data_IF_617714284037
#
_entry.id   IF_617714284037
#
_cell.length_a   1.000
_cell.length_b   1.000
_cell.length_c   1.000
_cell.angle_alpha   90.00
_cell.angle_beta   90.00
_cell.angle_gamma   90.00
#
_symmetry.space_group_name_H-M   'P 1'
#
loop_
_entity.id
_entity.type
_entity.pdbx_description
1 polymer ?
#
# COMPACT_ATOMS: atom_id res chain seq x y z
N UNK A 1 43.73 14.30 9.00
CA UNK A 1 42.43 14.77 8.87
C UNK A 1 41.60 13.10 9.51
N UNK A 2 40.66 13.47 9.86
CA UNK A 2 39.81 12.47 10.91
C UNK A 2 38.79 12.16 9.83
N UNK A 3 38.36 10.89 9.36
CA UNK A 3 37.67 10.70 8.14
C UNK A 3 36.70 9.78 9.19
N UNK A 4 35.35 10.29 9.05
CA UNK A 4 33.82 9.91 9.98
C UNK A 4 32.69 9.95 8.75
N UNK A 5 32.18 8.95 9.32
CA UNK A 5 30.59 8.17 8.51
C UNK A 5 29.52 8.39 9.19
N UNK A 6 28.50 8.48 8.72
CA UNK A 6 27.42 8.50 9.17
C UNK A 6 26.31 7.73 8.17
N UNK A 7 25.30 6.57 8.94
CA UNK A 7 24.24 5.85 8.25
C UNK A 7 22.87 7.22 7.87
N UNK A 8 22.75 7.19 6.93
CA UNK A 8 21.14 7.50 6.31
C UNK A 8 20.47 5.86 6.25
N UNK A 9 19.81 5.12 7.59
CA UNK A 9 19.57 4.24 7.34
C UNK A 9 17.77 4.20 6.79
N UNK A 10 17.82 3.78 5.80
CA UNK A 10 16.54 3.77 5.37
C UNK A 10 15.61 2.27 5.52
N UNK A 11 14.25 2.86 6.24
CA UNK A 11 12.85 1.68 6.03
C UNK A 11 11.40 2.47 5.85
N UNK A 12 11.35 1.93 5.05
CA UNK A 12 9.79 2.28 4.43
C UNK A 12 10.10 4.04 4.02
N UNK A 13 10.40 3.87 3.35
CA UNK A 13 10.77 5.85 2.96
C UNK A 13 11.46 6.43 3.92
N UNK A 14 11.65 6.14 5.32
CA UNK A 14 12.02 7.08 6.24
C UNK A 14 13.40 7.13 6.33
N UNK A 15 13.89 7.33 6.96
CA UNK A 15 15.10 7.78 7.41
C UNK A 15 15.44 7.83 9.10
N UNK A 16 16.51 7.10 9.54
CA UNK A 16 16.92 6.88 11.31
C UNK A 16 17.55 7.95 11.77
N UNK A 17 17.01 9.06 12.28
CA UNK A 17 17.77 10.08 12.86
C UNK A 17 17.93 9.48 14.16
N UNK A 18 19.14 10.06 15.26
CA UNK A 18 19.68 9.24 16.47
C UNK A 18 19.83 10.85 16.88
N UNK A 19 19.45 11.04 18.04
CA UNK A 19 19.46 12.31 19.02
C UNK A 19 20.33 12.18 20.13
N UNK A 20 21.61 13.29 20.11
CA UNK A 20 22.89 13.30 20.89
C UNK A 20 22.37 12.97 22.68
N UNK A 21 22.90 12.87 23.09
CA UNK A 21 23.08 12.76 24.89
C UNK A 21 24.41 13.22 25.25
N UNK A 22 25.52 13.46 24.43
CA UNK A 22 26.86 14.01 24.51
C UNK A 22 27.76 14.39 23.08
N UNK A 23 27.97 15.13 23.30
CA UNK A 23 28.40 16.54 24.57
C UNK A 23 27.43 17.24 24.81
N UNK A 24 27.79 17.72 26.28
CA UNK A 24 26.54 18.64 26.49
C UNK A 24 26.31 20.13 25.39
N UNK A 25 26.89 20.67 24.68
CA UNK A 25 26.55 21.51 23.57
C UNK A 25 26.49 21.29 22.36
N UNK A 26 26.27 19.62 22.39
CA UNK A 26 25.30 19.25 21.12
C UNK A 26 24.04 18.46 21.65
N UNK A 27 24.06 18.00 22.78
CA UNK A 27 23.10 17.70 23.24
C UNK A 27 21.56 17.89 23.23
N UNK A 28 20.96 16.93 23.07
CA UNK A 28 19.27 17.26 21.83
C UNK A 28 19.51 17.38 20.58
N UNK A 29 20.02 17.94 19.50
CA UNK A 29 20.70 17.84 18.09
C UNK A 29 20.49 16.21 17.66
N UNK A 30 19.85 16.27 17.06
CA UNK A 30 19.97 14.91 15.95
C UNK A 30 21.09 14.88 15.02
N UNK A 31 21.55 13.44 14.31
CA UNK A 31 22.23 13.29 13.49
C UNK A 31 21.92 12.16 12.81
N UNK A 32 22.58 11.99 11.75
CA UNK A 32 22.90 10.16 11.33
C UNK A 32 24.10 9.77 12.43
N UNK A 33 23.78 8.37 12.55
CA UNK A 33 24.52 7.08 13.58
C UNK A 33 25.65 7.24 12.68
N UNK A 34 26.88 6.68 13.52
CA UNK A 34 28.06 6.75 12.94
C UNK A 34 29.29 7.20 13.61
N UNK A 35 30.46 7.10 12.83
CA UNK A 35 31.65 7.51 13.82
C UNK A 35 32.62 7.52 13.28
N UNK A 36 33.97 7.40 13.67
CA UNK A 36 35.02 7.45 13.10
C UNK A 36 35.66 5.96 12.63
N UNK A 37 36.37 6.22 11.39
CA UNK A 37 36.85 5.24 10.24
C UNK A 37 38.57 5.38 11.40
N UNK A 38 38.88 3.94 11.33
CA UNK A 38 39.60 3.51 12.27
C UNK A 38 41.14 3.30 11.49
N UNK A 39 42.28 3.61 11.58
CA UNK A 39 43.18 3.65 10.55
C UNK A 39 43.63 2.17 9.77
N UNK A 40 43.08 2.06 8.53
CA UNK A 40 43.68 0.80 7.41
C UNK A 40 41.65 0.10 7.71
N UNK A 41 41.03 0.69 8.28
CA UNK A 41 39.47 0.35 7.64
C UNK A 41 39.06 1.15 6.56
N UNK A 42 38.33 0.71 6.18
CA UNK A 42 37.31 0.99 4.89
C UNK A 42 35.96 1.53 5.19
N UNK A 43 35.81 3.00 5.10
CA UNK A 43 34.51 3.42 5.23
C UNK A 43 33.53 2.85 5.57
N UNK A 44 33.13 1.84 4.69
CA UNK A 44 31.89 1.14 4.43
C UNK A 44 32.04 0.31 6.00
N UNK A 45 33.43 -0.32 5.87
CA UNK A 45 33.61 -1.26 7.64
C UNK A 45 33.38 -0.66 8.63
N UNK A 46 34.11 0.69 8.86
CA UNK A 46 33.88 1.18 10.12
C UNK A 46 32.22 1.65 9.76
N UNK A 47 31.27 1.99 8.90
CA UNK A 47 29.83 2.07 9.20
C UNK A 47 29.38 0.82 9.58
N UNK A 48 29.05 -0.23 9.03
CA UNK A 48 29.20 -1.40 9.60
C UNK A 48 29.20 -1.39 11.19
N UNK A 49 30.30 -1.72 11.21
CA UNK A 49 30.98 -1.77 12.86
C UNK A 49 30.19 -1.00 13.32
N UNK A 50 29.85 0.73 13.86
CA UNK A 50 29.61 1.79 14.62
C UNK A 50 28.12 1.48 14.60
N UNK A 51 27.68 1.12 13.60
CA UNK A 51 25.85 1.02 13.52
C UNK A 51 25.68 -0.54 14.33
N UNK A 52 26.60 -1.38 14.17
CA UNK A 52 26.43 -2.50 15.11
C UNK A 52 26.43 -2.11 16.92
N UNK A 53 27.89 -1.37 16.84
CA UNK A 53 28.21 -0.91 18.54
C UNK A 53 26.77 0.02 18.74
N UNK A 54 26.75 1.08 18.21
CA UNK A 54 25.94 1.95 18.42
C UNK A 54 24.04 1.37 18.76
N UNK A 55 23.59 0.90 17.47
CA UNK A 55 22.38 0.66 17.79
C UNK A 55 21.77 -0.79 17.83
N UNK A 56 22.79 -1.82 17.46
CA UNK A 56 22.87 -2.77 17.67
C UNK A 56 21.95 -3.76 16.52
N UNK A 57 22.22 -3.45 15.33
CA UNK A 57 21.49 -3.66 14.42
C UNK A 57 22.43 -3.76 13.05
N UNK A 58 22.51 -4.79 12.56
CA UNK A 58 23.01 -4.86 10.88
C UNK A 58 22.90 -4.16 9.76
N UNK A 59 23.49 -3.65 9.15
CA UNK A 59 23.35 -2.37 7.91
C UNK A 59 23.83 -3.10 6.69
N UNK A 60 23.82 -2.56 5.50
CA UNK A 60 24.39 -2.70 4.13
C UNK A 60 24.47 -1.38 4.05
N UNK A 61 25.57 -0.60 3.38
CA UNK A 61 25.60 0.34 2.43
C UNK A 61 25.20 0.17 1.42
N UNK A 62 24.28 0.57 0.32
CA UNK A 62 23.87 1.38 -0.61
C UNK A 62 24.63 1.48 -1.58
N UNK A 63 24.63 3.40 -1.12
CA UNK A 63 25.73 4.06 -1.95
C UNK A 63 25.79 5.16 -0.56
N UNK A 64 26.70 5.70 -1.48
CA UNK A 64 27.43 7.49 -0.76
C UNK A 64 26.26 8.53 -1.47
N UNK A 65 25.67 9.54 -0.07
CA UNK A 65 24.91 10.67 -0.80
C UNK A 65 26.37 11.67 -1.34
N UNK A 66 25.75 12.47 -2.07
CA UNK A 66 27.36 13.49 -2.50
C UNK A 66 27.65 14.51 -1.95
N UNK A 67 29.16 14.04 -1.99
CA UNK A 67 29.76 15.45 -1.21
C UNK A 67 30.48 15.18 0.17
N UNK A 68 31.36 15.60 1.02
CA UNK A 68 31.92 15.30 1.96
C UNK A 68 31.92 16.79 2.88
N UNK A 69 31.74 16.58 4.20
CA UNK A 69 31.29 18.30 4.82
C UNK A 69 32.89 18.05 5.73
N UNK A 70 33.62 19.38 5.51
CA UNK A 70 34.49 19.04 6.95
C UNK A 70 34.45 20.24 7.97
N UNK A 71 34.96 19.87 8.51
CA UNK A 71 34.38 20.36 10.28
C UNK A 71 36.01 20.33 10.84
N UNK A 72 36.17 20.84 11.90
CA UNK A 72 37.34 21.31 13.12
C UNK A 72 36.49 20.42 14.11
N UNK A 73 37.49 19.35 15.25
CA UNK A 73 37.43 19.21 16.05
C UNK A 73 38.69 19.07 17.00
N UNK A 74 38.57 20.01 18.08
CA UNK A 74 39.87 20.39 18.78
C UNK A 74 41.16 20.53 18.06
N UNK A 75 41.04 21.37 17.11
CA UNK A 75 42.04 21.75 16.16
C UNK A 75 42.28 20.65 14.87
N UNK A 76 41.84 19.46 15.16
CA UNK A 76 41.94 18.45 13.87
C UNK A 76 40.55 18.55 12.89
N UNK A 77 41.09 18.77 11.44
CA UNK A 77 40.12 18.74 10.45
C UNK A 77 39.73 17.66 10.28
N UNK A 78 38.28 17.38 10.52
CA UNK A 78 36.83 16.43 10.60
C UNK A 78 36.77 16.49 8.47
N UNK A 79 36.32 15.09 7.89
CA UNK A 79 35.86 14.76 7.20
C UNK A 79 34.30 13.76 7.12
N UNK A 80 33.39 14.24 6.92
CA UNK A 80 32.22 13.71 7.47
C UNK A 80 31.23 13.21 5.93
N UNK A 81 31.08 12.15 5.68
CA UNK A 81 30.31 11.10 4.86
C UNK A 81 29.49 10.57 5.00
N UNK A 82 28.47 10.99 4.20
CA UNK A 82 27.00 10.01 4.74
C UNK A 82 26.75 9.11 3.44
N UNK A 83 26.61 7.87 3.75
CA UNK A 83 25.82 6.48 3.09
C UNK A 83 24.39 6.39 3.36
N UNK A 84 23.38 5.90 2.53
CA UNK A 84 22.57 5.78 2.51
C UNK A 84 22.32 3.83 2.98
N UNK A 85 21.86 3.70 3.46
CA UNK A 85 22.01 2.13 4.44
C UNK A 85 20.80 1.76 4.44
N UNK A 86 20.49 0.35 4.03
CA UNK A 86 19.08 -0.93 4.28
C UNK A 86 19.52 -1.39 5.69
N UNK A 87 18.12 -1.40 6.65
CA UNK A 87 18.77 -2.25 7.60
C UNK A 87 18.48 -3.81 7.13
N UNK A 88 19.38 -4.77 7.26
CA UNK A 88 19.38 -6.21 6.79
C UNK A 88 18.59 -7.05 8.36
N UNK A 89 19.05 -6.95 9.55
CA UNK A 89 19.14 -7.50 10.69
C UNK A 89 18.92 -6.48 11.92
N UNK A 90 17.87 -7.47 12.89
CA UNK A 90 18.17 -5.93 14.09
C UNK A 90 16.91 -5.34 14.17
N UNK A 91 16.51 -4.91 15.33
CA UNK A 91 16.38 -3.13 15.45
C UNK A 91 16.68 -2.33 16.12
N UNK A 92 16.89 -0.88 15.36
CA UNK A 92 17.56 -0.07 16.07
C UNK A 92 16.87 -0.26 17.42
N UNK A 93 18.02 -0.08 18.03
CA UNK A 93 18.10 0.46 19.76
C UNK A 93 18.93 1.45 20.08
N UNK A 94 18.67 2.51 20.78
CA UNK A 94 20.03 3.64 21.34
C UNK A 94 20.30 3.45 22.33
N UNK A 95 21.42 2.70 22.53
CA UNK A 95 22.37 2.22 23.42
C UNK A 95 23.30 3.64 23.77
N UNK A 96 23.55 4.59 23.09
CA UNK A 96 24.33 5.75 23.65
C UNK A 96 23.65 7.18 23.35
N UNK A 97 22.41 6.88 22.50
CA UNK A 97 21.43 8.12 21.89
C UNK A 97 20.64 8.19 22.41
N UNK A 98 20.01 9.58 22.91
CA UNK A 98 19.00 9.80 23.93
C UNK A 98 17.45 9.79 23.78
N UNK A 99 17.57 9.44 21.89
CA UNK A 99 16.02 9.43 21.40
C UNK A 99 16.45 8.55 20.12
N UNK A 100 15.72 7.75 19.52
CA UNK A 100 15.82 7.78 17.70
C UNK A 100 14.39 7.98 17.25
N UNK A 101 14.56 8.16 16.32
CA UNK A 101 13.01 8.47 15.49
C UNK A 101 13.16 8.25 13.75
N UNK A 102 12.34 7.63 13.31
CA UNK A 102 11.81 7.19 11.85
C UNK A 102 11.70 8.54 11.37
N UNK A 103 11.97 9.57 10.44
CA UNK A 103 11.88 10.86 10.08
C UNK A 103 10.97 10.88 8.24
N UNK A 104 10.09 10.87 7.75
CA UNK A 104 9.55 10.95 6.43
C UNK A 104 10.26 12.03 6.16
N UNK A 105 9.74 12.25 4.45
CA UNK A 105 10.83 13.00 3.89
C UNK A 105 10.11 14.70 4.46
N UNK A 106 9.08 14.73 4.86
CA UNK A 106 7.88 15.74 5.07
C UNK A 106 8.61 16.46 6.50
N UNK A 107 9.29 15.55 7.46
CA UNK A 107 9.18 15.44 8.92
C UNK A 107 11.31 15.70 8.96
N UNK A 108 11.88 16.14 7.76
CA UNK A 108 13.79 16.03 8.26
C UNK A 108 13.57 17.07 9.00
N UNK A 109 12.93 18.56 8.33
CA UNK A 109 13.03 20.09 8.95
C UNK A 109 12.51 19.76 10.58
N UNK A 110 11.39 18.81 11.14
CA UNK A 110 10.73 19.05 12.43
C UNK A 110 11.68 18.77 13.64
N UNK A 111 13.36 18.06 13.06
CA UNK A 111 14.14 18.40 14.02
C UNK A 111 15.66 18.81 13.80
N UNK A 112 16.13 19.05 14.94
CA UNK A 112 17.22 20.17 15.09
C UNK A 112 18.92 19.37 14.58
N UNK A 113 18.83 19.17 13.49
CA UNK A 113 20.45 18.61 13.09
C UNK A 113 21.40 19.25 13.48
N UNK A 114 22.37 18.25 13.72
CA UNK A 114 23.37 18.79 13.71
C UNK A 114 24.16 19.41 12.37
N UNK A 115 25.12 20.73 12.37
CA UNK A 115 25.39 21.19 10.93
C UNK A 115 25.81 20.58 9.95
N UNK A 116 26.93 20.02 10.24
CA UNK A 116 27.54 18.83 9.48
C UNK A 116 26.56 18.15 8.74
N UNK A 117 25.50 17.32 9.47
CA UNK A 117 24.68 16.60 8.39
C UNK A 117 23.29 17.69 7.66
N UNK A 118 23.36 18.55 7.55
CA UNK A 118 22.22 19.63 7.00
C UNK A 118 22.42 19.12 5.53
N UNK A 119 23.86 19.00 4.84
CA UNK A 119 24.32 19.82 3.75
C UNK A 119 23.53 18.79 2.67
N UNK A 120 23.40 17.37 3.52
CA UNK A 120 23.11 15.66 2.78
C UNK A 120 21.45 16.07 2.98
N UNK A 121 20.39 16.85 3.70
CA UNK A 121 19.37 16.46 3.79
C UNK A 121 18.64 16.84 2.28
N UNK A 122 19.00 18.08 1.81
CA UNK A 122 18.39 17.64 0.08
C UNK A 122 18.42 16.49 -0.74
N UNK A 123 19.34 16.06 -0.88
CA UNK A 123 19.63 14.69 -1.50
C UNK A 123 18.80 13.79 -1.12
N UNK A 124 19.08 13.29 0.47
CA UNK A 124 18.35 12.58 1.16
C UNK A 124 16.43 12.37 0.89
N UNK A 125 16.48 13.80 1.03
CA UNK A 125 14.76 14.04 0.55
C UNK A 125 14.11 13.95 -0.23
N UNK A 126 15.13 14.19 -1.50
CA UNK A 126 14.86 13.94 -3.06
C UNK A 126 14.59 12.00 -2.82
N UNK A 127 15.58 11.18 -2.58
CA UNK A 127 15.40 9.80 -2.16
C UNK A 127 14.63 9.33 -1.37
N UNK A 128 14.39 9.99 -0.41
CA UNK A 128 12.75 9.53 0.38
C UNK A 128 11.66 9.90 -0.25
N UNK A 129 11.33 10.37 -0.77
CA UNK A 129 10.50 11.06 -2.10
C UNK A 129 10.11 9.93 -2.67
N UNK A 130 11.16 8.52 -3.14
CA UNK A 130 10.78 7.75 -4.07
C UNK A 130 10.26 6.61 -3.21
N UNK A 131 10.24 6.54 -1.67
CA UNK A 131 9.86 5.49 -1.31
C UNK A 131 9.86 4.08 -1.27
N UNK A 132 9.34 3.26 -0.55
CA UNK A 132 9.58 2.13 -0.99
C UNK A 132 8.33 1.45 -1.93
N UNK A 133 8.71 1.05 -2.87
CA UNK A 133 7.82 0.44 -3.92
C UNK A 133 7.31 -0.58 -3.35
N UNK A 134 5.90 -0.74 -3.56
CA UNK A 134 4.42 -1.50 -3.17
C UNK A 134 4.37 -2.57 -4.64
N UNK A 135 4.65 -4.01 -4.32
CA UNK A 135 4.27 -4.66 -5.39
C UNK A 135 3.01 -5.16 -5.92
N UNK A 136 2.20 -5.48 -7.19
CA UNK A 136 1.50 -4.91 -7.79
C UNK A 136 0.72 -3.80 -8.38
N UNK A 137 -0.02 -4.42 -8.84
CA UNK A 137 -1.27 -2.58 -9.69
C UNK A 137 -0.98 -2.78 -11.18
N UNK A 138 -1.93 -2.69 -12.08
CA UNK A 138 -1.95 -2.71 -13.45
C UNK A 138 -1.71 -1.04 -14.08
N UNK A 139 -1.20 -0.01 -13.03
CA UNK A 139 -0.92 1.73 -13.70
C UNK A 139 0.38 1.59 -12.95
N UNK A 140 0.92 1.04 -11.89
CA UNK A 140 1.83 1.18 -11.19
C UNK A 140 3.11 2.34 -10.45
N UNK A 141 3.49 2.13 -9.73
CA UNK A 141 4.31 3.54 -9.39
C UNK A 141 3.28 4.02 -7.77
N UNK A 142 3.29 2.82 -6.89
CA UNK A 142 2.32 2.98 -5.50
C UNK A 142 3.97 2.64 -4.61
N UNK A 143 4.16 3.73 -3.75
CA UNK A 143 5.16 3.99 -2.79
C UNK A 143 4.89 4.02 -1.82
N UNK A 144 5.41 3.02 -0.49
CA UNK A 144 5.54 3.38 0.66
C UNK A 144 6.13 4.47 1.35
N UNK A 145 5.59 5.50 2.27
CA UNK A 145 6.47 6.44 3.13
C UNK A 145 6.01 6.10 4.17
N UNK A 146 6.69 5.70 5.37
CA UNK A 146 6.13 5.33 6.89
C UNK A 146 5.12 4.50 7.05
N UNK A 147 3.95 5.23 7.24
CA UNK A 147 2.35 4.78 7.48
C UNK A 147 1.75 5.30 6.86
N UNK A 148 2.27 6.20 5.19
CA UNK A 148 1.63 6.42 4.03
C UNK A 148 1.72 5.79 3.03
N UNK A 149 0.95 5.65 1.60
CA UNK A 149 1.19 5.17 0.41
C UNK A 149 0.91 7.03 -0.79
N UNK A 150 2.03 6.55 -1.25
CA UNK A 150 1.69 8.07 -2.26
C UNK A 150 1.60 6.66 -3.35
N UNK A 151 0.48 7.51 -4.39
CA UNK A 151 -0.10 6.83 -6.02
C UNK A 151 -0.49 7.50 -6.96
N UNK A 152 -0.10 7.38 -7.96
CA UNK A 152 0.03 8.17 -9.06
C UNK A 152 -1.83 8.86 -8.97
N UNK A 153 -1.96 10.12 -9.22
CA UNK A 153 -3.63 10.66 -9.36
C UNK A 153 -4.20 10.67 -10.57
N UNK A 154 -5.59 10.73 -10.88
CA UNK A 154 -6.34 10.85 -11.73
C UNK A 154 -7.53 11.49 -12.33
N UNK A 155 -8.38 11.99 -13.20
CA UNK A 155 -9.67 12.70 -13.63
C UNK A 155 -10.57 12.34 -12.16
N UNK A 156 -10.58 10.80 -11.80
CA UNK A 156 -11.36 10.35 -10.46
C UNK A 156 -11.06 10.79 -8.89
N UNK A 157 -9.93 11.01 -9.04
CA UNK A 157 -9.26 11.31 -7.47
C UNK A 157 -10.07 12.17 -6.67
N UNK A 158 -10.28 13.23 -7.00
CA UNK A 158 -11.27 14.76 -5.91
C UNK A 158 -12.45 13.54 -5.54
N UNK A 159 -13.23 12.72 -6.42
CA UNK A 159 -14.58 12.06 -6.01
C UNK A 159 -14.38 10.66 -5.02
N UNK A 160 -13.00 10.16 -5.81
CA UNK A 160 -12.64 8.90 -4.23
C UNK A 160 -12.16 10.10 -3.40
N UNK A 161 -11.73 10.97 -3.29
CA UNK A 161 -11.46 11.28 -1.65
C UNK A 161 -12.34 11.80 -1.32
N UNK A 162 -13.76 12.59 -1.77
CA UNK A 162 -14.81 12.48 -0.85
C UNK A 162 -15.42 11.65 -0.42
N UNK A 163 -15.35 10.23 -1.66
CA UNK A 163 -15.98 9.42 -0.87
C UNK A 163 -15.73 8.53 0.29
N UNK A 164 -13.82 9.10 0.43
CA UNK A 164 -13.20 7.91 1.06
C UNK A 164 -13.49 9.06 2.77
N UNK A 165 -13.41 10.24 2.68
CA UNK A 165 -13.69 11.55 3.40
C UNK A 165 -15.26 10.78 4.55
N UNK A 166 -16.05 11.02 3.31
CA UNK A 166 -17.34 10.44 3.83
C UNK A 166 -17.27 9.18 4.54
N UNK A 167 -17.17 7.86 4.20
CA UNK A 167 -16.87 7.04 4.47
C UNK A 167 -16.24 6.85 6.19
N UNK A 168 -15.01 7.54 6.34
CA UNK A 168 -14.51 7.84 7.45
C UNK A 168 -15.52 8.68 8.51
N UNK A 169 -16.05 9.59 7.69
CA UNK A 169 -17.64 10.01 8.68
C UNK A 169 -18.28 9.44 9.55
N UNK A 170 -18.29 8.23 8.44
CA UNK A 170 -19.35 6.94 8.99
C UNK A 170 -19.10 6.11 9.96
N UNK A 171 -17.28 6.17 10.10
CA UNK A 171 -16.72 5.19 11.06
C UNK A 171 -16.50 3.97 10.48
N UNK A 172 -16.84 3.49 9.72
CA UNK A 172 -16.29 2.19 8.44
C UNK A 172 -15.05 2.06 8.89
N UNK A 173 -14.37 1.18 9.07
CA UNK A 173 -13.51 0.33 9.57
C UNK A 173 -12.60 0.17 8.34
N UNK A 174 -11.41 0.18 8.36
CA UNK A 174 -10.39 -0.56 7.38
C UNK A 174 -10.76 0.23 5.86
N UNK A 175 -11.04 1.85 5.64
CA UNK A 175 -10.82 2.28 5.02
C UNK A 175 -9.95 3.55 4.80
N UNK A 176 -9.02 3.45 4.21
CA UNK A 176 -7.54 4.53 4.23
C UNK A 176 -8.21 5.98 4.26
N UNK A 177 -7.56 6.94 4.96
CA UNK A 177 -7.72 8.18 5.81
C UNK A 177 -6.83 8.68 3.96
N UNK A 178 -7.20 9.67 3.69
CA UNK A 178 -6.71 11.01 2.22
C UNK A 178 -5.92 12.17 3.38
N UNK A 179 -4.60 12.25 3.45
CA UNK A 179 -3.64 13.18 3.78
C UNK A 179 -3.58 14.27 2.61
N UNK A 180 -3.64 14.23 1.33
CA UNK A 180 -4.08 14.84 0.41
C UNK A 180 -3.23 14.53 -0.85
N UNK A 181 -2.36 15.77 -1.17
CA UNK A 181 -1.64 15.30 -2.34
C UNK A 181 0.13 15.54 -2.41
N UNK A 182 0.70 15.34 -2.70
CA UNK A 182 2.19 15.12 -2.52
C UNK A 182 2.70 16.43 -3.37
N UNK A 183 4.09 16.83 -3.25
CA UNK A 183 4.73 17.70 -4.64
C UNK A 183 4.85 17.33 -5.68
N UNK A 184 4.76 15.81 -5.80
CA UNK A 184 5.14 15.42 -7.09
C UNK A 184 3.69 14.86 -7.62
N UNK A 185 2.85 15.72 -7.23
CA UNK A 185 0.99 15.00 -7.80
C UNK A 185 0.30 13.99 -7.71
N UNK A 186 1.01 13.34 -6.13
CA UNK A 186 0.74 11.88 -6.04
C UNK A 186 0.03 11.70 -4.80
N UNK A 187 -1.22 11.21 -4.80
CA UNK A 187 -2.30 11.16 -3.74
C UNK A 187 -1.71 10.52 -2.70
N UNK A 188 -1.83 11.08 -1.14
CA UNK A 188 -1.14 10.33 0.22
C UNK A 188 -2.29 9.66 0.85
N UNK A 189 -2.37 8.66 0.34
CA UNK A 189 -3.69 7.99 1.84
C UNK A 189 -3.03 7.11 2.94
N UNK A 190 -3.47 6.83 3.72
CA UNK A 190 -3.11 5.57 4.63
C UNK A 190 -2.64 4.07 4.01
N UNK A 191 -1.55 3.69 4.46
CA UNK A 191 -0.99 2.68 4.21
C UNK A 191 -1.69 1.49 4.93
N UNK A 192 -2.30 0.90 3.95
CA UNK A 192 -2.85 -0.60 5.39
C UNK A 192 -2.24 -1.60 5.31
N UNK A 193 -2.17 -2.48 6.89
CA UNK A 193 -1.08 -3.30 7.01
C UNK A 193 -2.35 -4.03 6.92
N UNK A 194 -1.11 -5.38 6.51
CA UNK A 194 -2.03 -6.73 6.68
C UNK A 194 -1.16 -8.06 5.60
N UNK A 195 -1.89 -9.22 5.25
CA UNK A 195 -1.58 -9.86 4.35
C UNK A 195 -2.54 -10.06 3.06
N UNK A 196 -1.95 -9.77 1.98
CA UNK A 196 -2.50 -9.71 1.03
C UNK A 196 -2.57 -11.43 0.33
N UNK A 197 -3.69 -10.96 -0.11
CA UNK A 197 -4.00 -12.70 -0.56
C UNK A 197 -3.64 -12.75 -1.91
N UNK A 198 -2.96 -13.91 -2.57
CA UNK A 198 -2.70 -14.38 -4.29
C UNK A 198 -3.52 -15.30 -4.46
N UNK A 199 -4.82 -14.92 -4.90
CA UNK A 199 -5.78 -15.22 -5.52
C UNK A 199 -5.55 -16.78 -6.21
N UNK A 200 -4.48 -16.47 -7.27
CA UNK A 200 -4.02 -17.35 -8.34
C UNK A 200 -3.30 -18.34 -7.34
N UNK A 201 -2.50 -18.23 -6.19
CA UNK A 201 -1.86 -19.20 -5.72
C UNK A 201 -2.96 -20.38 -4.37
N UNK A 202 -3.77 -19.10 -3.62
CA UNK A 202 -4.38 -19.92 -2.49
C UNK A 202 -5.67 -19.29 -2.81
N UNK A 203 -6.37 -19.84 -1.82
CA UNK A 203 -7.96 -19.81 -1.38
C UNK A 203 -7.99 -18.92 -0.13
N UNK A 204 -9.35 -17.87 -0.13
CA UNK A 204 -9.60 -17.25 1.65
C UNK A 204 -10.39 -18.44 2.48
N UNK A 205 -9.50 -18.93 3.62
CA UNK A 205 -10.23 -19.40 4.28
C UNK A 205 -11.69 -18.75 4.69
N UNK A 206 -12.48 -19.70 4.97
CA UNK A 206 -14.04 -19.32 5.29
C UNK A 206 -14.62 -18.55 6.52
N UNK A 207 -13.53 -18.31 7.23
CA UNK A 207 -14.06 -17.26 7.96
C UNK A 207 -12.93 -15.64 7.51
N UNK A 208 -12.03 -15.78 6.80
CA UNK A 208 -11.79 -14.25 5.86
C UNK A 208 -12.81 -14.08 5.14
N UNK A 209 -13.57 -14.82 4.15
CA UNK A 209 -14.68 -15.24 3.62
C UNK A 209 -15.91 -14.50 4.28
N UNK A 210 -16.01 -14.32 5.16
CA UNK A 210 -17.05 -13.91 5.86
C UNK A 210 -16.66 -12.55 6.14
N UNK A 211 -15.81 -12.69 7.48
CA UNK A 211 -15.08 -11.37 7.24
C UNK A 211 -15.13 -10.29 6.05
N UNK A 212 -14.90 -10.71 5.03
CA UNK A 212 -15.13 -10.05 3.61
C UNK A 212 -16.82 -9.79 3.33
N UNK A 213 -17.51 -10.40 3.30
CA UNK A 213 -18.75 -10.55 3.23
C UNK A 213 -19.50 -9.49 4.41
N UNK A 214 -18.99 -9.82 5.43
CA UNK A 214 -19.87 -8.34 6.38
C UNK A 214 -19.33 -7.48 6.42
N UNK A 215 -18.09 -7.15 6.14
CA UNK A 215 -17.34 -5.79 5.69
C UNK A 215 -18.06 -4.81 4.38
N UNK A 216 -18.75 -6.08 3.51
CA UNK A 216 -19.23 -5.44 2.45
C UNK A 216 -20.37 -4.97 2.47
N UNK A 217 -21.41 -5.38 3.46
CA UNK A 217 -22.45 -5.59 4.24
C UNK A 217 -22.24 -3.55 4.74
N UNK A 218 -21.17 -3.81 5.34
CA UNK A 218 -21.11 -2.80 6.30
C UNK A 218 -20.85 -1.23 5.34
N UNK A 219 -20.21 -1.89 4.24
CA UNK A 219 -19.65 -0.28 3.31
C UNK A 219 -21.05 0.18 2.77
N UNK A 220 -21.56 -1.15 2.16
CA UNK A 220 -22.80 -0.25 1.70
C UNK A 220 -24.28 -0.26 2.64
N UNK A 221 -24.27 -0.88 3.68
CA UNK A 221 -24.50 0.43 4.66
C UNK A 221 -24.27 1.85 4.91
N UNK A 222 -22.93 2.07 5.14
CA UNK A 222 -22.70 3.47 5.14
C UNK A 222 -22.47 4.31 3.98
N UNK A 223 -22.35 3.57 2.71
CA UNK A 223 -22.56 5.11 1.20
C UNK A 223 -24.12 5.45 1.11
N UNK A 224 -24.96 5.17 1.66
CA UNK A 224 -26.49 5.83 1.21
C UNK A 224 -26.17 7.37 1.97
N UNK A 225 -26.55 8.39 1.22
CA UNK A 225 -26.13 9.41 1.63
C UNK A 225 -25.04 10.27 1.11
N UNK A 226 -24.05 10.05 0.70
CA UNK A 226 -23.08 10.22 -0.17
C UNK A 226 -23.53 10.44 -1.64
N UNK A 227 -23.27 11.62 -1.99
CA UNK A 227 -23.71 12.00 -4.02
C UNK A 227 -22.65 12.79 -4.11
N UNK A 228 -21.64 12.54 -5.50
CA UNK A 228 -20.70 13.30 -6.27
C UNK A 228 -20.96 12.83 -7.84
N UNK A 229 -20.88 14.12 -8.55
CA UNK A 229 -20.68 14.18 -9.72
C UNK A 229 -19.98 13.53 -10.65
N UNK A 230 -18.75 13.34 -9.78
CA UNK A 230 -17.63 12.47 -10.55
C UNK A 230 -16.51 13.65 -11.15
N UNK A 231 -15.71 13.03 -11.93
CA UNK A 231 -15.70 12.17 -12.45
C UNK A 231 -15.13 10.85 -12.12
N UNK A 232 -15.73 9.97 -12.22
CA UNK A 232 -15.18 8.30 -11.88
C UNK A 232 -15.02 7.52 -12.86
N UNK A 233 -14.05 6.72 -12.50
CA UNK A 233 -13.11 5.83 -13.38
C UNK A 233 -14.13 4.73 -13.94
N UNK A 234 -15.11 4.12 -13.11
CA UNK A 234 -15.99 3.18 -13.42
C UNK A 234 -16.95 3.27 -13.89
N UNK A 235 -17.44 2.94 -15.31
CA UNK A 235 -18.61 2.31 -16.31
C UNK A 235 -19.90 2.72 -15.36
N UNK A 236 -19.61 2.20 -14.90
CA UNK A 236 -21.51 2.50 -14.11
C UNK A 236 -22.41 1.36 -14.73
N UNK A 237 -23.38 1.41 -13.71
CA UNK A 237 -24.70 0.46 -14.10
C UNK A 237 -25.97 1.35 -14.68
N UNK A 238 -26.81 0.43 -15.28
CA UNK A 238 -27.70 1.23 -15.73
C UNK A 238 -28.63 2.16 -14.66
N UNK A 239 -28.49 1.72 -13.73
CA UNK A 239 -29.85 2.14 -12.56
C UNK A 239 -28.84 2.76 -11.14
N UNK A 240 -27.53 3.19 -11.17
CA UNK A 240 -27.32 2.87 -9.78
C UNK A 240 -28.00 3.41 -8.50
N UNK A 241 -27.65 2.78 -7.34
CA UNK A 241 -28.51 2.66 -6.08
C UNK A 241 -27.08 3.65 -5.02
N UNK A 242 -26.36 3.58 -5.03
CA UNK A 242 -25.11 4.44 -4.07
C UNK A 242 -23.76 4.25 -5.14
N UNK A 243 -23.30 4.55 -4.41
CA UNK A 243 -21.88 4.98 -4.56
C UNK A 243 -20.55 3.76 -4.18
N UNK A 244 -20.18 3.07 -4.20
CA UNK A 244 -19.43 1.73 -4.05
C UNK A 244 -17.79 1.33 -4.59
N UNK A 245 -17.13 0.27 -3.92
CA UNK A 245 -15.74 0.72 -4.32
C UNK A 245 -15.98 -0.27 -6.01
N UNK A 246 -16.85 -1.39 -6.13
CA UNK A 246 -16.88 -1.89 -7.46
C UNK A 246 -15.62 -3.04 -7.92
N UNK A 247 -14.68 -3.28 -6.72
CA UNK A 247 -13.44 -3.65 -6.97
C UNK A 247 -13.03 -4.34 -6.22
N UNK A 248 -14.07 -4.95 -4.50
CA UNK A 248 -13.35 -5.85 -3.51
C UNK A 248 -13.08 -6.95 -4.09
N UNK A 249 -11.70 -7.56 -3.84
CA UNK A 249 -11.15 -8.62 -4.29
C UNK A 249 -9.72 -8.95 -3.42
N UNK A 250 -9.77 -10.15 -2.88
CA UNK A 250 -8.72 -10.55 -1.72
C UNK A 250 -7.46 -9.77 -2.33
N UNK A 251 -6.82 -9.39 -3.65
CA UNK A 251 -6.03 -8.53 -3.95
C UNK A 251 -5.63 -7.48 -3.20
N UNK A 252 -7.16 -6.54 -3.23
CA UNK A 252 -7.29 -5.24 -2.76
C UNK A 252 -7.62 -5.18 -1.19
N UNK A 253 -7.58 -6.61 -0.39
CA UNK A 253 -7.26 -6.38 0.97
C UNK A 253 -6.71 -7.27 2.02
N UNK A 254 -6.54 -6.31 2.72
CA UNK A 254 -5.10 -6.96 3.70
C UNK A 254 -6.24 -7.41 5.03
N UNK A 255 -5.91 -8.44 5.40
CA UNK A 255 -6.30 -9.57 6.49
C UNK A 255 -5.03 -9.13 7.97
N UNK A 256 -5.90 -8.87 9.04
CA UNK A 256 -4.86 -9.71 10.27
C UNK A 256 -5.86 -10.41 10.70
N UNK A 257 -4.88 -11.66 10.56
CA UNK A 257 -5.67 -12.98 11.22
C UNK A 257 -6.50 -13.45 9.92
N UNK A 258 -8.35 -13.41 10.68
CA UNK A 258 -9.33 -13.81 10.00
C UNK A 258 -9.73 -12.31 9.38
N UNK A 259 -9.50 -11.42 10.07
CA UNK A 259 -10.28 -10.19 9.93
C UNK A 259 -10.26 -9.07 8.53
N UNK A 260 -11.08 -8.29 7.94
CA UNK A 260 -10.35 -7.49 7.32
C UNK A 260 -9.94 -6.29 8.21
N UNK A 261 -8.68 -5.57 7.73
CA UNK A 261 -8.24 -4.84 8.20
C UNK A 261 -7.73 -3.40 7.77
N UNK A 262 -7.56 -3.95 6.28
CA UNK A 262 -7.79 -2.56 5.01
C UNK A 262 -8.41 -3.14 3.64
N UNK A 263 -8.71 -1.87 3.14
CA UNK A 263 -9.29 -1.84 2.10
C UNK A 263 -8.76 -1.15 0.75
N UNK A 264 -8.11 -1.48 -0.25
CA UNK A 264 -7.53 -0.58 -0.81
C UNK A 264 -7.73 -0.67 -2.29
N UNK A 265 -7.08 0.41 -3.19
CA UNK A 265 -7.48 0.71 -5.16
C UNK A 265 -8.79 1.02 -5.26
N UNK A 266 -9.46 2.09 -4.57
CA UNK A 266 -10.28 3.01 -4.86
C UNK A 266 -11.01 3.48 -6.19
N UNK A 267 -9.53 3.19 -7.09
CA UNK A 267 -10.09 3.75 -8.46
C UNK A 267 -10.85 3.86 -9.17
N UNK A 268 -11.49 1.81 -8.91
CA UNK A 268 -12.46 1.69 -10.01
C UNK A 268 -14.00 1.63 -8.80
N UNK A 269 -13.59 2.85 -8.20
CA UNK A 269 -15.56 3.30 -7.02
C UNK A 269 -15.88 4.40 -7.77
N UNK A 270 -17.17 3.98 -7.78
CA UNK A 270 -18.23 4.92 -8.40
C UNK A 270 -19.71 4.08 -8.42
N UNK A 271 -20.26 5.28 -9.66
CA UNK A 271 -22.20 4.49 -8.90
C UNK A 271 -22.04 3.39 -9.61
N UNK A 272 -22.95 2.63 -8.89
CA UNK A 272 -23.10 1.17 -8.93
C UNK A 272 -24.21 0.48 -7.99
N UNK A 273 -24.62 -1.03 -7.91
CA UNK A 273 -25.71 -1.33 -6.78
C UNK A 273 -24.54 -2.40 -5.85
N UNK A 274 -25.53 -2.62 -4.65
CA UNK A 274 -25.01 -3.44 -3.92
C UNK A 274 -24.63 -4.54 -4.56
N UNK A 275 -25.57 -5.73 -5.64
CA UNK A 275 -25.40 -6.63 -6.00
C UNK A 275 -23.93 -6.75 -7.13
N UNK A 276 -23.93 -5.43 -7.95
CA UNK A 276 -22.60 -5.55 -8.81
C UNK A 276 -21.71 -6.27 -7.96
N UNK A 277 -21.67 -4.95 -6.95
CA UNK A 277 -20.29 -5.59 -5.82
C UNK A 277 -20.33 -6.65 -5.43
N UNK A 278 -21.43 -7.61 -5.00
CA UNK A 278 -21.21 -8.91 -4.80
C UNK A 278 -20.72 -10.10 -5.66
N UNK A 279 -21.05 -9.32 -7.18
CA UNK A 279 -20.53 -10.60 -8.22
C UNK A 279 -19.58 -10.43 -8.20
N UNK A 280 -18.68 -8.95 -8.31
CA UNK A 280 -17.08 -8.97 -8.25
C UNK A 280 -17.03 -10.11 -7.23
N UNK A 281 -16.61 -9.37 -5.65
CA UNK A 281 -16.04 -10.02 -5.18
C UNK A 281 -16.52 -11.97 -4.68
N UNK A 282 -17.43 -12.28 -5.18
CA UNK A 282 -17.86 -13.76 -5.56
C UNK A 282 -17.17 -14.39 -6.37
N UNK A 283 -16.39 -13.47 -7.40
CA UNK A 283 -15.85 -13.99 -8.56
C UNK A 283 -14.78 -14.18 -8.18
N UNK A 284 -13.70 -13.08 -7.66
CA UNK A 284 -12.31 -13.28 -7.10
C UNK A 284 -12.18 -14.29 -6.11
N UNK A 285 -12.81 -13.58 -4.57
CA UNK A 285 -12.99 -14.47 -3.50
C UNK A 285 -13.30 -15.82 -3.18
N UNK A 286 -14.28 -16.48 -4.23
CA UNK A 286 -14.72 -17.92 -4.48
C UNK A 286 -13.84 -18.25 -5.27
N UNK A 287 -12.74 -18.03 -5.99
CA UNK A 287 -12.15 -18.55 -6.97
C UNK A 287 -13.24 -19.10 -8.20
N UNK A 288 -13.74 -18.21 -8.28
CA UNK A 288 -14.98 -18.72 -9.40
C UNK A 288 -14.57 -19.44 -10.69
N UNK A 289 -13.59 -18.19 -11.16
CA UNK A 289 -13.07 -18.45 -12.24
C UNK A 289 -12.21 -19.83 -13.03
N UNK A 290 -11.95 -20.38 -11.98
CA UNK A 290 -11.10 -21.19 -12.32
C UNK A 290 -11.91 -22.33 -11.41
N UNK A 291 -11.32 -24.21 -12.03
CA UNK A 291 -11.88 -25.26 -11.35
C UNK A 291 -11.47 -25.12 -9.90
N UNK A 292 -12.90 -25.26 -9.79
CA UNK A 292 -13.68 -25.84 -8.47
C UNK A 292 -14.45 -27.02 -8.00
N UNK A 293 -14.59 -27.83 -7.53
CA UNK A 293 -16.07 -28.59 -6.87
C UNK A 293 -17.01 -27.80 -6.68
N UNK A 294 -18.34 -28.13 -7.55
CA UNK A 294 -19.78 -27.43 -7.34
C UNK A 294 -20.32 -27.19 -6.42
N UNK A 295 -20.01 -28.61 -5.31
CA UNK A 295 -20.86 -28.43 -3.87
C UNK A 295 -19.88 -27.14 -3.20
N UNK A 296 -18.25 -27.32 -3.48
CA UNK A 296 -17.33 -26.35 -2.40
C UNK A 296 -17.61 -25.04 -2.95
N UNK A 297 -17.70 -24.68 -4.24
CA UNK A 297 -18.22 -23.35 -4.70
C UNK A 297 -19.89 -22.95 -4.32
N UNK A 298 -20.89 -23.63 -4.37
CA UNK A 298 -22.16 -23.85 -3.78
C UNK A 298 -21.98 -23.28 -2.31
N UNK A 299 -21.10 -23.87 -0.99
CA UNK A 299 -20.75 -23.79 0.22
C UNK A 299 -20.17 -22.55 0.25
N UNK A 300 -19.41 -22.40 -0.32
CA UNK A 300 -18.41 -21.01 -0.01
C UNK A 300 -19.35 -19.73 -0.69
N UNK A 301 -20.65 -19.88 -1.49
CA UNK A 301 -21.60 -18.81 -1.93
C UNK A 301 -22.09 -18.32 -0.83
N UNK A 302 -22.17 -20.06 0.02
CA UNK A 302 -23.71 -19.67 1.30
C UNK A 302 -22.55 -18.95 2.30
N UNK A 303 -21.86 -19.49 2.89
CA UNK A 303 -20.50 -18.60 3.18
C UNK A 303 -20.86 -16.96 3.16
N UNK A 304 -20.27 -16.54 2.13
CA UNK A 304 -20.85 -15.49 2.03
C UNK A 304 -21.60 -14.88 1.99
N UNK A 305 -22.61 -15.13 1.02
CA UNK A 305 -23.46 -14.37 1.33
C UNK A 305 -24.59 -14.31 2.94
N UNK A 306 -24.63 -15.33 3.48
CA UNK A 306 -25.07 -15.09 4.93
C UNK A 306 -24.07 -14.48 5.80
N UNK A 307 -22.97 -14.11 5.69
CA UNK A 307 -22.01 -12.75 6.54
C UNK A 307 -22.52 -11.75 5.70
N UNK A 308 -23.17 -11.50 4.73
CA UNK A 308 -23.62 -10.33 3.53
C UNK A 308 -24.89 -10.05 4.49
N UNK A 309 -25.70 -11.41 4.73
CA UNK A 309 -27.20 -11.31 4.92
C UNK A 309 -28.06 -11.18 3.32
N UNK A 310 -27.76 -11.82 2.97
CA UNK A 310 -28.62 -12.48 1.49
C UNK A 310 -28.46 -13.41 1.53
N UNK A 311 -29.32 -13.93 0.01
CA UNK A 311 -29.19 -15.13 -0.35
C UNK A 311 -28.20 -15.42 -1.68
N UNK A 312 -27.20 -16.91 -0.93
CA UNK A 312 -26.79 -17.43 -2.25
C UNK A 312 -27.00 -17.32 -3.83
N UNK A 313 -28.14 -17.68 -3.98
CA UNK A 313 -28.33 -17.45 -5.79
C UNK A 313 -28.54 -16.50 -6.10
N UNK A 314 -28.56 -15.49 -4.97
CA UNK A 314 -28.41 -13.64 -5.49
C UNK A 314 -27.20 -13.74 -5.87
N UNK A 315 -26.61 -13.64 -5.00
CA UNK A 315 -25.02 -13.50 -5.30
C UNK A 315 -24.57 -14.89 -6.71
N UNK A 316 -24.56 -15.56 -7.07
CA UNK A 316 -24.48 -16.79 -7.86
C UNK A 316 -24.81 -15.82 -8.96
N UNK A 317 -26.14 -14.95 -9.14
CA UNK A 317 -26.74 -14.89 -10.41
C UNK A 317 -26.05 -13.22 -10.70
N UNK A 318 -25.12 -12.77 -10.11
CA UNK A 318 -24.73 -11.63 -10.03
C UNK A 318 -23.39 -11.33 -10.66
N UNK A 319 -22.64 -12.87 -10.91
CA UNK A 319 -21.91 -13.03 -11.24
C UNK A 319 -21.45 -12.94 -12.92
N UNK A 320 -22.58 -13.22 -13.26
CA UNK A 320 -22.50 -12.97 -14.77
C UNK A 320 -22.46 -11.47 -15.43
N UNK A 321 -22.99 -10.70 -15.06
CA UNK A 321 -23.66 -9.58 -15.20
C UNK A 321 -22.53 -8.66 -14.69
N UNK A 322 -21.78 -8.82 -13.97
CA UNK A 322 -21.00 -8.17 -13.25
C UNK A 322 -19.39 -8.24 -14.13
N UNK A 323 -19.34 -10.06 -14.21
CA UNK A 323 -17.95 -10.10 -14.78
C UNK A 323 -18.13 -9.40 -16.84
N UNK A 324 -19.12 -9.59 -17.06
CA UNK A 324 -19.14 -8.95 -18.31
C UNK A 324 -18.97 -7.77 -18.44
N UNK A 325 -19.75 -6.64 -17.30
CA UNK A 325 -19.27 -5.43 -17.45
C UNK A 325 -17.73 -5.53 -16.98
N UNK A 326 -17.52 -5.94 -16.48
CA UNK A 326 -15.83 -5.83 -16.71
C UNK A 326 -14.85 -5.97 -17.67
N UNK A 327 -15.13 -6.76 -18.91
CA UNK A 327 -15.16 -7.21 -19.66
C UNK A 327 -15.23 -6.16 -20.59
N UNK A 328 -16.59 -5.88 -20.90
CA UNK A 328 -16.73 -4.49 -21.81
C UNK A 328 -16.33 -3.52 -21.34
N UNK A 329 -15.88 -3.28 -19.97
CA UNK A 329 -15.29 -1.79 -19.58
C UNK A 329 -13.31 -1.45 -19.84
N UNK A 330 -13.35 -2.66 -19.94
CA UNK A 330 -11.34 -2.84 -19.71
C UNK A 330 -11.23 -2.81 -21.33
N UNK A 331 -12.68 -3.04 -22.69
CA UNK A 331 -12.06 -2.89 -24.08
C UNK A 331 -12.11 -1.02 -24.47
N UNK A 332 -13.70 -0.95 -23.66
CA UNK A 332 -13.96 0.77 -23.36
C UNK A 332 -12.81 1.27 -22.72
N UNK A 333 -12.06 1.26 -22.05
CA UNK A 333 -10.70 1.75 -21.56
C UNK A 333 -9.62 1.53 -22.21
N UNK A 334 -9.39 0.79 -22.87
CA UNK A 334 -8.21 0.50 -23.91
C UNK A 334 -8.74 1.38 -25.44
N UNK A 335 -9.73 1.68 -25.79
CA UNK A 335 -10.18 2.51 -26.88
C UNK A 335 -10.02 3.69 -26.75
N UNK A 336 -10.46 4.31 -25.00
CA UNK A 336 -10.37 5.30 -24.73
C UNK A 336 -8.45 6.08 -24.68
N UNK A 337 -7.80 5.06 -24.07
CA UNK A 337 -6.49 5.41 -24.46
C UNK A 337 -6.25 5.01 -22.83
N UNK A 338 -6.97 4.42 -21.70
CA UNK A 338 -6.25 4.28 -20.42
C UNK A 338 -4.97 3.43 -20.17
N UNK A 339 -4.03 3.71 -19.96
CA UNK A 339 -2.58 3.37 -19.54
C UNK A 339 -2.67 2.23 -18.52
N UNK A 340 -3.73 2.30 -17.84
CA UNK A 340 -3.67 0.75 -16.80
C UNK A 340 -4.78 -0.48 -17.78
N UNK A 341 -5.53 0.08 -17.88
CA UNK A 341 -6.14 -1.11 -18.80
C UNK A 341 -6.18 -1.55 -20.20
N UNK A 342 -4.35 -0.50 -21.01
CA UNK A 342 -3.78 -1.13 -21.97
C UNK A 342 -2.93 -2.07 -21.81
N UNK A 343 -2.18 -1.77 -20.06
CA UNK A 343 -0.95 -3.05 -19.30
C UNK A 343 -1.77 -4.34 -19.34
N UNK A 344 -2.85 -4.16 -18.56
CA UNK A 344 -3.89 -5.30 -18.41
C UNK A 344 -4.25 -5.63 -19.89
N UNK A 345 -4.85 -5.35 -20.92
CA UNK A 345 -4.89 -6.02 -22.05
C UNK A 345 -3.79 -6.67 -22.57
N UNK A 346 -2.29 -5.78 -22.42
CA UNK A 346 -1.12 -6.10 -22.89
C UNK A 346 -0.21 -8.33 -21.95
N UNK A 347 -1.16 -8.03 -20.95
CA UNK A 347 -1.26 -9.28 -20.42
C UNK A 347 -2.46 -10.01 -19.87
N UNK A 348 -3.09 -9.96 -21.66
CA UNK A 348 -3.83 -11.22 -22.09
C UNK A 348 -5.24 -10.88 -21.62
N UNK A 349 -6.01 -10.06 -20.81
CA UNK A 349 -7.19 -9.20 -20.30
C UNK A 349 -7.92 -8.38 -21.83
N UNK A 350 -9.16 -8.55 -21.59
CA UNK A 350 -10.03 -9.28 -21.08
C UNK A 350 -9.81 -10.73 -21.21
N UNK A 351 -9.68 -11.02 -22.48
CA UNK A 351 -10.17 -12.60 -22.97
C UNK A 351 -9.69 -13.86 -22.26
N UNK A 352 -8.60 -13.32 -21.16
CA UNK A 352 -8.68 -14.65 -19.91
C UNK A 352 -9.86 -14.76 -19.46
N UNK A 353 -10.56 -12.99 -19.06
CA UNK A 353 -11.71 -13.73 -18.16
C UNK A 353 -12.73 -13.64 -19.08
N UNK A 354 -12.63 -13.61 -20.10
CA UNK A 354 -13.85 -14.20 -21.16
C UNK A 354 -13.70 -15.92 -21.03
N UNK A 355 -12.48 -16.18 -21.28
CA UNK A 355 -12.75 -17.69 -20.91
C UNK A 355 -12.87 -18.58 -20.24
N UNK A 356 -12.65 -17.65 -18.77
CA UNK A 356 -13.01 -18.01 -17.62
C UNK A 356 -14.15 -18.23 -17.25
N UNK A 357 -15.44 -17.04 -17.54
CA UNK A 357 -16.35 -16.53 -17.58
C UNK A 357 -17.19 -18.00 -18.38
N UNK A 358 -16.80 -18.00 -19.31
CA UNK A 358 -17.52 -19.11 -20.33
C UNK A 358 -17.20 -20.77 -19.61
N UNK A 359 -16.21 -20.94 -18.93
CA UNK A 359 -16.30 -22.17 -18.37
C UNK A 359 -16.74 -22.32 -17.23
N UNK A 360 -17.37 -20.96 -15.97
CA UNK A 360 -17.86 -20.87 -14.95
C UNK A 360 -19.48 -20.94 -15.51
N UNK A 361 -19.92 -20.44 -16.82
CA UNK A 361 -21.55 -20.92 -17.44
C UNK A 361 -21.81 -22.33 -17.84
N UNK A 362 -20.76 -23.07 -18.34
CA UNK A 362 -20.84 -24.24 -17.88
C UNK A 362 -21.07 -24.84 -16.60
N UNK A 363 -21.13 -24.42 -16.16
CA UNK A 363 -20.89 -25.20 -14.04
C UNK A 363 -22.29 -23.99 -13.89
N UNK A 364 -22.65 -23.10 -13.77
CA UNK A 364 -23.38 -22.14 -13.20
C UNK A 364 -24.57 -23.44 -12.03
N UNK A 365 -25.32 -24.05 -13.31
CA UNK A 365 -26.56 -24.65 -13.07
C UNK A 365 -26.41 -25.79 -12.09
N UNK A 366 -24.94 -26.43 -12.16
CA UNK A 366 -24.92 -27.71 -11.70
C UNK A 366 -24.62 -26.71 -10.50
N UNK A 367 -23.67 -25.41 -10.02
CA UNK A 367 -23.80 -25.04 -8.10
C UNK A 367 -25.18 -24.79 -7.88
N UNK A 368 -25.71 -23.88 -8.75
CA UNK A 368 -26.95 -23.71 -8.41
C UNK A 368 -27.68 -25.02 -7.78
N UNK A 369 -27.66 -26.27 -7.97
CA UNK A 369 -28.62 -26.97 -7.90
C UNK A 369 -27.89 -27.74 -6.28
N UNK A 370 -26.78 -27.03 -5.92
CA UNK A 370 -26.41 -27.48 -4.24
C UNK A 370 -26.46 -26.09 -3.34
N UNK A 371 -27.07 -25.25 -3.92
CA UNK A 371 -28.14 -24.00 -3.46
C UNK A 371 -29.57 -24.45 -2.33
N UNK A 372 -30.06 -24.15 -1.70
CA UNK A 372 -31.21 -23.93 -1.17
C UNK A 372 -32.55 -23.72 -1.63
#
# INVERSE_FOLDING_TARGET
MISVVGAAILRHGCVLAARRSYPAAEAGRWEFPGGKVDPGESPEGALVREIAEELGCVVRVESWLTGAVRGSDCGRTLELRVAVCTLVDGEPSGTEHGALRWLSPEELDDVNWLEPDRPFLPELHERLLDGERLPGGNVGGAVRIGTTVRRPTGPWTPAVHALLAHLAETGLPAVPRVHGIDARGREILDFQPGEVIDVDAEVLSDARLASLGGWLRALHAAAPGFDHPGPWRFFGVDAPTLITHNDVAPYNVAFDGDRVAGVFDWDLAGPSDPVCDLGHTAWTAIPLFRPLPDAEAARRLRVFADAYDTEAVTVLDAVQPRVQLAIDGIREAVRRGDEGMRNLAAQGEPERTERALAGFLERRDAIAGFLP
#
